data_IF_445260531840
#
_entry.id   IF_445260531840
#
_cell.length_a   1.000
_cell.length_b   1.000
_cell.length_c   1.000
_cell.angle_alpha   90.00
_cell.angle_beta   90.00
_cell.angle_gamma   90.00
#
_symmetry.space_group_name_H-M   'P 1'
#
loop_
_entity.id
_entity.type
_entity.pdbx_description
1 polymer ?
#
# COMPACT_ATOMS: atom_id res chain seq x y z
N UNK A 1 18.75 -9.63 -11.29
CA UNK A 1 19.00 -8.31 -11.41
C UNK A 1 18.76 -7.99 -12.34
N UNK A 2 17.57 -7.40 -13.18
CA UNK A 2 17.34 -6.73 -14.21
C UNK A 2 18.30 -5.50 -14.51
N UNK A 3 19.60 -5.64 -15.79
CA UNK A 3 20.35 -4.58 -16.09
C UNK A 3 19.31 -3.71 -16.49
N UNK A 4 19.23 -2.59 -16.05
CA UNK A 4 18.54 -1.14 -16.51
C UNK A 4 19.28 -0.36 -17.10
N UNK A 5 18.76 0.36 -17.96
CA UNK A 5 19.42 1.37 -18.66
C UNK A 5 18.90 2.88 -18.13
N UNK A 6 19.62 3.87 -18.20
CA UNK A 6 19.34 5.06 -17.82
C UNK A 6 17.25 5.52 -18.27
N UNK A 7 16.81 5.01 -19.15
CA UNK A 7 15.39 5.22 -19.73
C UNK A 7 14.79 4.45 -19.05
N UNK A 8 15.73 3.36 -18.31
CA UNK A 8 14.63 2.18 -17.50
C UNK A 8 13.95 2.48 -15.98
N UNK A 9 14.87 3.47 -15.91
CA UNK A 9 14.70 4.29 -14.35
C UNK A 9 14.39 5.31 -14.21
N UNK A 10 14.07 6.27 -15.62
CA UNK A 10 13.10 7.45 -16.38
C UNK A 10 11.77 6.75 -16.04
N UNK A 11 11.69 5.74 -16.61
CA UNK A 11 10.60 4.74 -16.38
C UNK A 11 10.28 4.08 -15.22
N UNK A 12 11.06 3.78 -14.57
CA UNK A 12 10.18 3.44 -13.21
C UNK A 12 10.36 4.13 -12.07
N UNK A 13 10.86 5.45 -12.40
CA UNK A 13 10.28 6.84 -11.71
C UNK A 13 9.12 7.20 -11.84
N UNK A 14 8.48 7.27 -12.76
CA UNK A 14 7.26 7.62 -13.49
C UNK A 14 5.67 6.29 -12.84
N UNK A 15 6.70 5.05 -12.63
CA UNK A 15 5.78 4.34 -12.14
C UNK A 15 5.76 4.53 -10.58
N UNK A 16 6.81 5.02 -10.19
CA UNK A 16 6.88 5.05 -8.48
C UNK A 16 5.74 6.50 -8.36
N UNK A 17 5.64 7.04 -9.13
CA UNK A 17 5.03 8.65 -9.14
C UNK A 17 3.43 8.24 -9.11
N UNK A 18 3.43 7.14 -10.40
CA UNK A 18 1.49 6.66 -10.26
C UNK A 18 1.50 5.34 -8.92
N UNK A 19 2.17 4.87 -8.81
CA UNK A 19 2.11 4.07 -7.19
C UNK A 19 1.58 5.14 -6.11
N UNK A 20 2.42 6.38 -5.73
CA UNK A 20 2.44 7.18 -4.90
C UNK A 20 1.34 8.00 -4.67
N UNK A 21 0.61 8.61 -5.88
CA UNK A 21 -0.65 9.18 -6.45
C UNK A 21 -1.95 8.14 -5.72
N UNK A 22 -2.00 6.63 -6.60
CA UNK A 22 -2.65 5.56 -5.93
C UNK A 22 -2.62 5.61 -4.21
N UNK A 23 -1.70 5.25 -3.91
CA UNK A 23 -1.95 5.47 -2.14
C UNK A 23 -2.05 6.37 -1.41
N UNK A 24 -2.18 7.62 -2.39
CA UNK A 24 -2.81 8.83 -1.28
C UNK A 24 -4.10 8.75 -1.59
N UNK A 25 -4.79 8.31 -2.96
CA UNK A 25 -6.32 8.33 -3.61
C UNK A 25 -7.07 7.39 -2.54
N UNK A 26 -7.95 7.52 -1.75
CA UNK A 26 -8.81 6.38 -1.03
C UNK A 26 -9.54 5.62 -1.73
N UNK A 27 -9.26 4.13 -1.89
CA UNK A 27 -10.07 3.16 -2.41
C UNK A 27 -9.30 2.20 -3.70
N UNK A 28 -7.59 3.32 -4.07
CA UNK A 28 -6.99 2.82 -4.65
C UNK A 28 -5.61 2.46 -3.85
N UNK A 29 -4.95 1.07 -4.64
CA UNK A 29 -3.55 0.94 -4.16
C UNK A 29 -2.18 0.81 -5.01
N UNK A 30 -1.33 1.13 -3.90
CA UNK A 30 -0.27 1.13 -5.12
C UNK A 30 0.43 -0.03 -5.26
N UNK A 31 -0.04 -1.23 -4.55
CA UNK A 31 0.15 -2.58 -5.09
C UNK A 31 -0.90 -2.75 -6.21
N UNK A 32 -1.32 -2.78 -6.42
CA UNK A 32 -2.11 -2.93 -7.46
C UNK A 32 -1.42 -2.17 -8.77
N UNK A 33 -1.24 -0.79 -8.72
CA UNK A 33 -0.67 -0.37 -9.55
C UNK A 33 0.85 -1.16 -9.96
N UNK A 34 1.96 -1.17 -9.01
CA UNK A 34 2.66 -1.63 -9.49
C UNK A 34 2.96 -3.73 -10.04
N UNK A 35 1.36 -3.80 -9.63
CA UNK A 35 1.10 -5.50 -10.49
C UNK A 35 0.78 -5.14 -12.01
N UNK A 36 -0.19 -4.15 -11.95
CA UNK A 36 -0.66 -3.79 -13.20
C UNK A 36 0.60 -2.88 -14.28
N UNK A 37 1.51 -1.76 -13.78
CA UNK A 37 3.17 -1.55 -14.27
C UNK A 37 4.48 -3.00 -14.36
N UNK A 38 4.23 -4.41 -14.16
CA UNK A 38 4.57 -5.36 -13.99
C UNK A 38 6.03 -5.36 -13.24
N UNK A 39 5.91 -4.42 -12.03
CA UNK A 39 7.35 -4.58 -10.86
C UNK A 39 6.98 -4.86 -9.41
N UNK A 40 5.40 -5.30 -9.55
CA UNK A 40 5.19 -6.45 -8.23
C UNK A 40 6.22 -7.07 -7.54
N UNK A 41 6.55 -8.11 -8.58
CA UNK A 41 7.35 -9.01 -7.81
C UNK A 41 8.50 -8.67 -7.27
N UNK A 42 9.12 -7.78 -8.20
CA UNK A 42 10.80 -7.27 -8.04
C UNK A 42 10.59 -6.18 -6.68
N UNK A 43 9.69 -5.61 -6.09
CA UNK A 43 9.36 -4.78 -5.69
C UNK A 43 8.94 -5.57 -3.86
N UNK A 44 8.03 -6.77 -3.90
CA UNK A 44 8.13 -7.88 -2.70
C UNK A 44 9.60 -8.40 -2.57
N UNK A 45 10.36 -9.05 -3.74
CA UNK A 45 11.45 -9.66 -3.50
C UNK A 45 12.79 -8.39 -3.10
N UNK A 46 12.86 -7.44 -3.51
CA UNK A 46 13.68 -6.53 -2.96
C UNK A 46 13.33 -6.08 -1.21
N UNK A 47 12.02 -5.86 -1.16
CA UNK A 47 11.55 -5.39 0.63
C UNK A 47 11.91 -7.01 1.27
N UNK A 48 11.83 -7.85 1.27
CA UNK A 48 11.82 -9.21 1.47
C UNK A 48 13.40 -9.53 1.88
N UNK A 49 14.54 -9.09 0.98
CA UNK A 49 15.77 -9.17 1.24
C UNK A 49 16.11 -8.15 2.17
N UNK A 50 15.78 -7.43 2.77
CA UNK A 50 15.71 -6.32 4.18
C UNK A 50 15.70 -7.63 5.38
N UNK A 51 16.64 -8.66 5.82
CA UNK A 51 16.79 -9.11 6.84
C UNK A 51 17.98 -8.53 7.70
N UNK A 52 18.03 -8.93 8.68
CA UNK A 52 19.23 -8.67 9.86
C UNK A 52 20.30 -9.40 9.20
N UNK A 53 20.54 -10.67 8.50
CA UNK A 53 21.60 -11.39 7.99
C UNK A 53 22.56 -10.40 6.72
N UNK A 54 21.32 -9.38 6.37
CA UNK A 54 21.79 -8.43 5.17
C UNK A 54 23.03 -7.23 5.86
N UNK A 55 22.26 -6.98 6.78
CA UNK A 55 23.15 -6.01 7.81
C UNK A 55 24.66 -6.76 8.21
N UNK A 56 24.63 -7.70 8.18
CA UNK A 56 25.98 -8.69 8.75
C UNK A 56 26.61 -8.61 7.64
N UNK A 57 26.37 -8.77 6.19
CA UNK A 57 27.28 -8.25 5.08
C UNK A 57 27.66 -6.96 4.64
N UNK A 58 26.67 -6.11 4.90
CA UNK A 58 27.38 -4.77 5.20
C UNK A 58 28.30 -4.33 6.04
N UNK A 59 28.50 -5.36 6.82
CA UNK A 59 29.70 -5.33 8.17
C UNK A 59 30.94 -6.08 7.42
N UNK A 60 30.44 -6.74 6.86
CA UNK A 60 31.82 -8.73 6.44
C UNK A 60 32.02 -8.02 4.70
N UNK A 61 31.19 -7.84 3.80
CA UNK A 61 31.36 -7.45 2.47
C UNK A 61 31.01 -6.21 1.63
N UNK A 62 30.77 -5.16 2.51
CA UNK A 62 30.75 -3.59 2.35
C UNK A 62 29.80 -3.12 1.73
N UNK A 63 29.47 -2.16 1.38
CA UNK A 63 28.23 -1.14 1.37
C UNK A 63 27.72 -1.37 -0.16
N UNK A 64 29.11 -1.69 -1.24
CA UNK A 64 28.24 -2.40 -2.76
C UNK A 64 27.44 -3.73 -2.65
N UNK A 65 27.61 -4.64 -2.04
CA UNK A 65 27.57 -6.06 -1.77
C UNK A 65 26.04 -5.85 -0.98
N UNK A 66 25.97 -5.35 -0.28
CA UNK A 66 24.70 -4.79 0.73
C UNK A 66 23.65 -4.11 -0.90
N UNK A 67 23.83 -3.20 -1.49
CA UNK A 67 23.26 -2.07 -2.35
C UNK A 67 23.04 -3.26 -3.49
N UNK A 68 23.26 -3.83 -3.96
CA UNK A 68 23.29 -5.04 -5.04
C UNK A 68 22.45 -5.55 -4.54
N UNK A 69 22.49 -6.63 -3.28
CA UNK A 69 21.55 -7.90 -3.18
C UNK A 69 19.90 -6.98 -2.49
N UNK A 70 20.46 -5.64 -2.08
CA UNK A 70 19.09 -4.90 -2.04
C UNK A 70 18.22 -5.04 -3.24
N UNK A 71 18.75 -4.80 -4.23
CA UNK A 71 18.22 -4.17 -5.05
C UNK A 71 17.96 -2.47 -5.07
N UNK A 72 19.06 -1.93 -4.68
CA UNK A 72 18.70 -0.51 -4.16
C UNK A 72 18.77 0.59 -5.04
N UNK A 73 19.13 0.51 -6.39
CA UNK A 73 18.92 1.59 -7.29
C UNK A 73 17.65 1.36 -7.54
N UNK A 74 16.91 0.30 -8.02
CA UNK A 74 15.41 -0.18 -8.63
C UNK A 74 14.63 0.27 -6.82
N UNK A 75 14.94 0.21 -5.61
CA UNK A 75 14.34 0.36 -4.28
C UNK A 75 13.94 2.31 -4.48
N UNK A 76 15.51 2.77 -4.26
CA UNK A 76 15.77 4.28 -4.00
C UNK A 76 14.91 4.92 -5.31
N UNK A 77 15.13 4.91 -6.77
CA UNK A 77 14.42 5.68 -7.90
C UNK A 77 12.99 5.38 -7.38
N UNK A 78 12.11 4.03 -7.21
CA UNK A 78 10.63 3.93 -7.01
C UNK A 78 10.06 4.98 -5.93
N UNK A 79 11.16 4.25 -4.67
CA UNK A 79 10.55 5.27 -3.71
C UNK A 79 10.67 6.96 -3.38
N UNK A 80 11.36 7.31 -4.41
CA UNK A 80 11.60 8.39 -4.61
C UNK A 80 10.40 9.39 -5.39
N UNK A 81 10.15 8.48 -6.41
CA UNK A 81 8.77 8.68 -7.41
C UNK A 81 6.96 8.72 -6.38
N UNK A 82 7.32 7.47 -5.27
CA UNK A 82 6.25 7.79 -4.44
C UNK A 82 6.61 8.60 -3.75
N UNK A 83 7.36 9.05 -2.91
CA UNK A 83 7.19 10.11 -1.63
C UNK A 83 7.51 11.41 -2.84
N UNK A 84 7.75 11.61 -3.91
CA UNK A 84 7.53 13.10 -4.33
C UNK A 84 5.83 13.53 -4.66
N UNK A 85 5.46 12.36 -5.39
CA UNK A 85 4.03 12.19 -5.63
C UNK A 85 2.85 12.09 -4.43
N UNK A 86 3.39 11.78 -3.17
CA UNK A 86 2.63 11.17 -2.23
C UNK A 86 2.77 12.63 -1.81
N UNK A 87 3.52 13.78 -1.49
CA UNK A 87 4.14 14.63 -0.95
C UNK A 87 2.70 15.74 -1.83
N UNK A 88 3.14 16.04 -2.95
CA UNK A 88 2.87 16.62 -4.15
C UNK A 88 0.99 16.45 -4.03
N UNK A 89 0.58 15.53 -4.08
CA UNK A 89 -0.89 15.18 -4.07
C UNK A 89 -1.51 15.36 -2.71
N UNK A 90 -1.16 14.91 -1.30
CA UNK A 90 -1.42 15.31 -0.44
C UNK A 90 -1.96 17.19 -0.18
N UNK A 91 -0.80 17.75 -0.70
CA UNK A 91 -0.97 19.00 -0.27
C UNK A 91 -1.58 19.57 -1.56
N UNK A 92 -2.14 18.88 -2.68
CA UNK A 92 -2.60 19.60 -3.93
C UNK A 92 -4.50 19.10 -3.06
N UNK A 93 -4.67 17.60 -2.43
CA UNK A 93 -5.81 17.52 -1.95
C UNK A 93 -6.30 17.94 -1.27
N UNK A 94 -5.19 18.37 -0.05
CA UNK A 94 -5.48 19.62 1.51
C UNK A 94 -5.79 20.66 0.40
N UNK A 95 -5.68 21.54 -0.54
CA UNK A 95 -5.80 22.59 -0.61
C UNK A 95 -7.26 22.40 -1.37
N UNK A 96 -7.46 21.55 -2.12
CA UNK A 96 -8.78 21.29 -2.64
C UNK A 96 -9.82 20.69 -1.67
N UNK A 97 -9.75 20.30 -0.66
CA UNK A 97 -10.65 19.99 0.60
C UNK A 97 -10.87 21.10 0.87
N UNK A 98 -10.16 22.02 1.59
CA UNK A 98 -10.46 23.53 1.71
C UNK A 98 -10.96 24.19 1.09
N UNK A 99 -10.96 24.50 -0.39
CA UNK A 99 -11.04 25.39 -1.44
C UNK A 99 -12.85 24.97 -1.93
N UNK A 100 -12.59 23.68 -2.37
CA UNK A 100 -13.38 22.92 -3.20
C UNK A 100 -14.07 21.64 -2.76
N UNK A 101 -14.36 21.77 -1.51
CA UNK A 101 -14.64 20.16 -0.90
C UNK A 101 -15.85 19.20 -1.40
N UNK A 102 -16.98 20.14 -2.17
CA UNK A 102 -17.58 19.13 -3.19
C UNK A 102 -17.33 18.88 -4.45
N UNK A 103 -16.27 19.38 -4.91
CA UNK A 103 -15.31 18.65 -6.25
C UNK A 103 -14.69 17.40 -6.06
N UNK A 104 -13.67 17.34 -4.82
CA UNK A 104 -13.19 16.33 -4.16
C UNK A 104 -13.54 15.45 -4.05
N UNK A 105 -14.58 15.67 -3.49
CA UNK A 105 -15.39 14.37 -2.54
C UNK A 105 -16.45 13.98 -3.86
N UNK A 106 -16.83 14.49 -4.60
CA UNK A 106 -17.08 14.47 -5.95
C UNK A 106 -16.52 12.98 -6.89
N UNK A 107 -15.09 13.43 -6.67
CA UNK A 107 -13.91 13.02 -7.73
C UNK A 107 -14.14 11.36 -6.73
N UNK A 108 -13.55 11.65 -5.59
CA UNK A 108 -13.62 10.56 -5.17
C UNK A 108 -14.87 9.54 -5.30
N UNK A 109 -16.11 10.00 -4.81
CA UNK A 109 -17.42 9.11 -4.93
C UNK A 109 -16.88 8.45 -6.55
N UNK A 110 -16.72 8.99 -7.27
CA UNK A 110 -17.09 8.76 -9.47
C UNK A 110 -15.97 7.74 -9.39
N UNK A 111 -15.18 8.11 -8.91
CA UNK A 111 -13.46 6.74 -8.75
C UNK A 111 -14.32 5.44 -8.05
N UNK A 112 -14.65 5.47 -6.98
CA UNK A 112 -15.00 4.60 -6.07
C UNK A 112 -16.43 3.78 -6.87
N UNK A 113 -17.00 4.42 -7.62
CA UNK A 113 -18.18 3.45 -8.66
C UNK A 113 -17.29 3.41 -9.47
N UNK A 114 -16.39 3.71 -10.17
CA UNK A 114 -15.65 3.19 -11.08
C UNK A 114 -14.95 1.87 -11.21
N UNK A 115 -14.96 1.70 -9.66
CA UNK A 115 -14.09 0.66 -9.48
C UNK A 115 -14.43 -0.52 -9.10
N UNK A 116 -16.14 -0.08 -8.58
CA UNK A 116 -16.76 -0.73 -7.91
C UNK A 116 -17.59 -1.62 -9.32
N UNK A 117 -17.57 -1.35 -10.48
CA UNK A 117 -18.14 -1.10 -11.47
C UNK A 117 -17.00 -1.99 -13.00
N UNK A 118 -16.08 -1.95 -12.67
CA UNK A 118 -14.71 -2.83 -12.75
C UNK A 118 -14.65 -4.05 -12.46
N UNK A 119 -14.77 -3.69 -10.82
CA UNK A 119 -14.32 -5.35 -10.11
C UNK A 119 -15.54 -6.49 -10.67
N UNK A 120 -17.10 -5.43 -10.67
CA UNK A 120 -18.41 -6.23 -11.27
C UNK A 120 -17.82 -6.79 -12.65
N UNK A 121 -17.27 -5.99 -13.24
CA UNK A 121 -17.07 -7.06 -14.55
C UNK A 121 -16.30 -7.98 -14.76
N UNK A 122 -15.11 -8.06 -13.95
CA UNK A 122 -14.52 -8.92 -13.56
C UNK A 122 -14.93 -10.45 -13.03
N UNK A 123 -16.08 -10.50 -12.50
CA UNK A 123 -16.31 -11.21 -12.00
C UNK A 123 -17.80 -12.30 -12.59
N UNK A 124 -17.16 -13.10 -13.83
CA UNK A 124 -17.42 -13.81 -14.80
C UNK A 124 -18.60 -14.52 -14.44
N UNK A 125 -19.57 -15.02 -13.26
CA UNK A 125 -20.07 -16.03 -12.82
C UNK A 125 -20.45 -15.54 -11.32
N UNK A 126 -21.67 -14.61 -10.63
CA UNK A 126 -22.50 -14.49 -9.72
C UNK A 126 -23.19 -15.87 -9.08
N UNK A 127 -22.92 -16.59 -8.11
CA UNK A 127 -23.27 -17.04 -7.27
C UNK A 127 -23.87 -16.43 -6.24
N UNK A 128 -24.84 -16.90 -5.57
CA UNK A 128 -25.60 -16.60 -4.29
C UNK A 128 -24.24 -16.62 -2.96
N UNK A 129 -23.03 -17.29 -2.77
CA UNK A 129 -22.21 -17.21 -2.12
C UNK A 129 -21.64 -15.40 -2.29
N UNK A 130 -21.42 -15.08 -3.45
CA UNK A 130 -20.65 -13.48 -3.45
C UNK A 130 -21.70 -12.39 -3.20
N UNK A 131 -22.96 -12.92 -3.36
CA UNK A 131 -23.91 -12.12 -2.75
C UNK A 131 -23.97 -12.02 -0.92
N UNK A 132 -23.75 -12.66 -0.83
CA UNK A 132 -23.54 -13.48 0.96
C UNK A 132 -22.62 -13.15 0.95
N UNK A 133 -21.45 -12.54 0.84
CA UNK A 133 -20.29 -12.09 1.25
C UNK A 133 -20.10 -10.92 0.93
N UNK A 134 -20.48 -10.04 -0.19
CA UNK A 134 -20.72 -8.50 -0.36
C UNK A 134 -21.39 -7.92 0.65
N UNK A 135 -22.90 -8.50 0.80
CA UNK A 135 -23.98 -8.01 2.36
C UNK A 135 -22.91 -7.96 3.55
N UNK A 136 -22.00 -9.20 3.88
CA UNK A 136 -21.76 -9.25 5.55
C UNK A 136 -20.47 -8.37 4.92
N UNK A 137 -19.61 -7.93 4.18
CA UNK A 137 -18.49 -7.22 3.68
C UNK A 137 -19.36 -5.53 4.32
N UNK A 138 -20.56 -5.41 3.45
CA UNK A 138 -21.27 -4.15 3.56
C UNK A 138 -21.64 -3.80 5.06
N UNK A 139 -21.82 -4.92 5.83
CA UNK A 139 -22.83 -4.89 7.21
C UNK A 139 -21.33 -4.61 8.13
N UNK A 140 -20.68 -5.40 7.70
CA UNK A 140 -19.10 -5.15 8.41
C UNK A 140 -18.35 -3.76 8.26
N UNK A 141 -18.00 -3.33 6.92
CA UNK A 141 -17.80 -1.81 6.94
C UNK A 141 -18.45 -0.90 7.59
N UNK A 142 -19.83 -1.14 7.72
CA UNK A 142 -20.88 -0.08 8.27
C UNK A 142 -20.58 0.05 9.84
N UNK A 143 -20.34 -1.63 10.60
CA UNK A 143 -20.34 -1.69 11.55
C UNK A 143 -18.89 -1.24 12.01
N UNK A 144 -17.78 -1.40 11.42
CA UNK A 144 -16.02 -1.02 12.01
C UNK A 144 -16.28 0.91 11.87
N UNK A 145 -17.15 1.25 10.22
CA UNK A 145 -17.71 3.32 10.48
C UNK A 145 -17.61 3.58 11.53
N UNK A 146 -18.84 2.97 12.61
CA UNK A 146 -19.50 3.38 13.42
C UNK A 146 -18.47 3.25 14.91
N UNK A 147 -17.38 2.28 14.94
CA UNK A 147 -16.41 2.30 15.91
C UNK A 147 -15.74 4.13 15.66
N UNK A 148 -15.52 4.53 14.23
CA UNK A 148 -14.52 5.45 14.29
C UNK A 148 -14.90 6.85 14.51
N UNK A 149 -15.70 7.08 15.11
CA UNK A 149 -16.32 8.12 15.65
C UNK A 149 -15.96 8.30 17.24
N UNK A 150 -15.46 7.49 17.49
CA UNK A 150 -14.51 7.76 19.09
C UNK A 150 -13.53 9.42 18.64
N UNK A 151 -13.75 10.16 19.07
CA UNK A 151 -13.04 11.16 19.70
C UNK A 151 -12.46 10.71 20.92
N UNK A 152 -11.13 9.97 20.48
CA UNK A 152 -10.78 9.62 21.70
C UNK A 152 -9.07 10.25 21.30
N UNK A 153 -8.99 11.54 22.79
CA UNK A 153 -7.88 12.30 22.41
C UNK A 153 -7.00 11.60 23.08
N UNK A 154 -7.00 10.78 23.53
CA UNK A 154 -5.60 10.04 23.57
C UNK A 154 -5.46 8.30 23.16
N UNK A 155 -5.31 7.73 21.74
CA UNK A 155 -4.87 6.89 21.08
C UNK A 155 -3.71 6.06 21.73
N UNK A 156 -3.77 4.77 22.16
CA UNK A 156 -2.43 4.58 22.58
C UNK A 156 -1.77 4.82 21.96
N UNK A 157 -0.24 4.55 21.68
CA UNK A 157 1.05 4.08 21.49
C UNK A 157 1.44 3.02 20.39
N UNK A 158 0.83 1.42 21.63
CA UNK A 158 0.68 0.29 21.28
C UNK A 158 -0.61 0.01 20.05
N UNK A 159 -1.91 0.66 20.05
CA UNK A 159 -2.54 0.48 18.81
C UNK A 159 -2.18 1.18 17.91
N UNK A 160 -1.28 2.38 18.10
CA UNK A 160 -0.71 2.68 16.53
C UNK A 160 0.13 2.34 16.07
N UNK A 161 1.17 1.39 16.95
CA UNK A 161 1.80 0.28 16.33
C UNK A 161 1.35 -0.70 15.79
N UNK A 162 0.08 -1.43 16.53
CA UNK A 162 -0.40 -2.58 15.38
C UNK A 162 -1.08 -1.92 14.60
N UNK A 163 -1.59 -0.43 14.37
CA UNK A 163 -2.33 0.18 12.99
C UNK A 163 -1.75 0.26 11.99
N UNK A 164 0.17 0.20 12.28
CA UNK A 164 0.97 0.67 11.54
C UNK A 164 1.53 -0.90 10.47
N UNK A 165 1.40 -1.57 11.81
CA UNK A 165 1.52 -3.47 11.15
C UNK A 165 0.52 -3.71 10.13
N UNK A 166 -0.60 -3.20 10.85
CA UNK A 166 -1.79 -4.14 10.09
C UNK A 166 -1.91 -3.47 8.50
N UNK A 167 -1.77 -2.16 8.18
CA UNK A 167 -2.35 -0.99 7.26
C UNK A 167 -1.13 -1.19 6.70
N UNK A 168 0.34 -1.22 6.80
CA UNK A 168 1.61 -1.32 5.78
C UNK A 168 1.52 -2.74 5.35
N UNK A 169 1.31 -3.88 5.85
CA UNK A 169 0.91 -5.90 5.70
C UNK A 169 -0.59 -5.71 4.63
N UNK A 170 -1.29 -4.73 4.40
CA UNK A 170 -2.52 -4.27 3.86
C UNK A 170 -2.17 -3.92 2.77
N UNK A 171 -1.42 -2.60 2.57
CA UNK A 171 -0.72 -1.98 1.39
C UNK A 171 0.17 -2.82 0.39
N UNK A 172 0.57 -3.68 0.64
CA UNK A 172 1.55 -4.37 -0.12
C UNK A 172 0.63 -5.26 -0.66
N UNK A 173 -0.48 -5.98 -0.37
CA UNK A 173 -1.78 -6.61 -1.42
C UNK A 173 -2.28 -5.81 -2.18
N UNK A 174 -2.73 -6.15 -3.61
CA UNK A 174 -3.04 -5.48 -4.63
C UNK A 174 -4.55 -5.74 -4.54
N UNK A 175 -5.11 -4.69 -4.16
CA UNK A 175 -7.01 -4.54 -4.58
C UNK A 175 -6.55 -3.98 -2.99
N UNK A 176 -5.92 -3.48 -2.16
CA UNK A 176 -6.48 -3.46 -0.82
C UNK A 176 -5.20 -2.34 -0.27
N UNK A 177 -6.39 -1.29 0.35
CA UNK A 177 -5.86 0.38 0.58
C UNK A 177 -5.34 0.05 1.71
N UNK A 178 -4.18 0.54 2.39
CA UNK A 178 -3.61 0.52 3.69
C UNK A 178 -4.08 2.01 4.32
N UNK A 179 -4.51 2.89 3.87
CA UNK A 179 -5.32 4.40 4.22
C UNK A 179 -6.53 3.98 4.30
N UNK A 180 -7.23 3.22 3.91
CA UNK A 180 -8.94 2.60 4.35
C UNK A 180 -8.81 1.66 5.70
N UNK A 181 -7.47 1.01 5.58
CA UNK A 181 -7.52 0.21 6.67
C UNK A 181 -7.12 1.69 7.97
N UNK A 182 -6.26 2.15 7.76
CA UNK A 182 -6.66 2.93 9.04
C UNK A 182 -7.59 4.09 9.41
N UNK A 183 -8.75 4.18 7.80
CA UNK A 183 -9.58 4.92 8.34
C UNK A 183 -10.87 3.91 9.19
N UNK A 184 -10.54 2.85 9.30
CA UNK A 184 -11.58 1.34 9.36
C UNK A 184 -11.15 1.34 10.83
N UNK A 185 -9.82 1.25 11.57
CA UNK A 185 -9.03 1.35 12.81
C UNK A 185 -9.33 2.58 13.43
N UNK A 186 -9.94 3.94 12.76
CA UNK A 186 -10.34 5.05 13.09
C UNK A 186 -8.53 5.53 13.75
N UNK A 187 -7.65 5.19 13.36
CA UNK A 187 -6.25 5.95 13.44
C UNK A 187 -5.79 7.26 12.12
N UNK A 188 -6.47 7.05 11.14
CA UNK A 188 -6.52 8.23 10.25
C UNK A 188 -6.14 9.19 10.62
N UNK A 189 -7.50 9.76 11.26
CA UNK A 189 -7.45 11.39 10.98
C UNK A 189 -6.37 11.87 12.59
N UNK A 190 -6.21 11.07 13.51
CA UNK A 190 -5.54 11.21 14.65
C UNK A 190 -3.85 11.28 13.68
N UNK A 191 -3.15 9.86 12.75
CA UNK A 191 -1.85 10.42 12.37
C UNK A 191 -2.27 11.24 11.24
N UNK A 192 -3.13 12.03 10.83
CA UNK A 192 -2.86 13.73 10.33
C UNK A 192 -2.77 14.77 10.69
N UNK A 193 -3.11 14.39 11.66
CA UNK A 193 -2.89 15.73 13.15
C UNK A 193 -1.76 15.21 13.62
N UNK A 194 -1.38 14.68 13.59
CA UNK A 194 0.19 14.14 14.44
C UNK A 194 1.28 14.69 13.25
N UNK A 195 0.72 14.38 12.07
CA UNK A 195 1.77 14.46 11.16
C UNK A 195 1.71 16.28 10.85
N UNK A 196 0.51 16.91 10.93
CA UNK A 196 0.66 18.01 11.23
C UNK A 196 1.11 19.20 11.89
N UNK A 197 0.78 18.56 13.09
CA UNK A 197 1.32 18.86 14.71
C UNK A 197 2.94 18.25 14.61
N UNK A 198 3.40 17.72 13.88
CA UNK A 198 5.01 17.02 13.94
C UNK A 198 5.21 16.72 15.76
N UNK A 199 3.97 15.64 16.07
CA UNK A 199 4.02 14.86 16.94
C UNK A 199 5.12 13.97 16.55
N UNK A 200 6.32 13.58 16.70
CA UNK A 200 7.61 12.62 16.77
C UNK A 200 7.17 11.25 16.96
N UNK A 201 6.82 11.24 18.16
CA UNK A 201 6.32 10.02 18.99
C UNK A 201 5.36 9.31 18.67
N UNK A 202 4.26 9.87 17.95
CA UNK A 202 3.22 8.97 17.33
C UNK A 202 3.88 8.21 15.81
N UNK A 203 4.62 9.62 14.82
CA UNK A 203 5.10 9.66 13.67
C UNK A 203 6.27 8.43 14.10
N UNK A 204 7.26 8.05 14.99
CA UNK A 204 8.09 7.04 15.02
C UNK A 204 7.44 5.95 15.06
N UNK A 205 6.08 5.75 15.92
CA UNK A 205 5.86 4.48 16.36
C UNK A 205 4.90 3.93 15.39
N UNK A 206 4.36 4.55 14.60
CA UNK A 206 3.62 4.73 13.50
C UNK A 206 4.53 3.85 12.63
N UNK A 207 5.94 4.55 12.54
CA UNK A 207 6.84 3.84 11.32
C UNK A 207 7.22 2.78 11.74
N UNK A 208 7.84 2.78 12.79
CA UNK A 208 8.00 1.79 13.03
C UNK A 208 6.98 -0.04 13.17
N UNK A 209 5.93 0.49 13.78
CA UNK A 209 4.76 -0.67 13.02
C UNK A 209 4.74 -0.64 11.47
N UNK A 210 4.84 0.57 10.89
CA UNK A 210 4.84 0.05 9.02
C UNK A 210 5.50 -0.97 8.31
N UNK A 211 7.03 -0.89 9.00
CA UNK A 211 8.37 -1.01 8.39
C UNK A 211 8.57 -2.69 9.22
N UNK A 212 7.82 -3.01 10.23
CA UNK A 212 7.50 -4.48 11.11
C UNK A 212 6.65 -5.20 9.69
N UNK A 213 5.58 -4.46 9.89
CA UNK A 213 4.22 -5.17 8.95
C UNK A 213 5.14 -5.26 7.50
N UNK A 214 5.40 -4.02 6.93
CA UNK A 214 5.61 -4.74 5.53
C UNK A 214 6.91 -5.30 5.24
N UNK A 215 8.14 -5.70 6.49
CA UNK A 215 9.17 -6.54 6.40
C UNK A 215 8.53 -7.91 6.43
N UNK A 216 7.98 -7.97 7.41
CA UNK A 216 7.06 -9.51 7.95
C UNK A 216 6.45 -10.00 7.12
N UNK A 217 5.83 -9.12 6.32
CA UNK A 217 4.54 -9.71 5.18
C UNK A 217 5.16 -9.77 4.24
N UNK A 218 5.66 -9.16 3.67
CA UNK A 218 6.77 -9.42 2.50
C UNK A 218 7.06 -10.39 2.13
N UNK A 219 7.91 -11.00 3.42
CA UNK A 219 8.62 -12.58 3.54
C UNK A 219 7.79 -13.49 3.35
N UNK A 220 6.39 -13.28 4.04
CA UNK A 220 5.00 -14.07 3.90
C UNK A 220 4.71 -14.62 2.33
N UNK A 221 4.73 -13.35 1.70
CA UNK A 221 4.26 -13.26 0.04
C UNK A 221 5.61 -13.77 -0.62
N UNK A 222 6.43 -13.83 -0.31
CA UNK A 222 7.89 -14.22 -0.95
C UNK A 222 7.61 -15.77 -0.84
N UNK A 223 8.01 -16.11 0.00
CA UNK A 223 7.70 -17.88 0.33
C UNK A 223 6.32 -18.06 -0.30
N UNK A 224 5.20 -17.38 -0.49
CA UNK A 224 3.83 -18.40 -1.39
C UNK A 224 4.08 -18.25 -2.77
N UNK A 225 4.76 -16.94 -3.29
CA UNK A 225 5.13 -16.60 -4.85
C UNK A 225 6.30 -18.11 -5.18
N UNK A 226 7.12 -18.24 -3.96
CA UNK A 226 7.94 -19.29 -4.48
C UNK A 226 7.53 -20.86 -4.23
N UNK A 227 6.64 -21.38 -3.49
CA UNK A 227 6.19 -22.53 -2.90
C UNK A 227 5.11 -22.73 -3.31
N UNK A 228 4.09 -21.74 -4.16
CA UNK A 228 2.39 -21.32 -4.49
C UNK A 228 1.86 -21.11 -5.41
N UNK A 229 2.64 -20.80 -6.35
CA UNK A 229 2.72 -19.86 -7.51
C UNK A 229 1.46 -19.52 -7.85
N UNK A 230 0.90 -20.62 -8.34
CA UNK A 230 -0.18 -20.70 -9.00
C UNK A 230 -1.61 -20.44 -8.53
N UNK A 231 -1.51 -20.41 -7.00
CA UNK A 231 -2.22 -20.37 -5.91
C UNK A 231 -2.02 -18.72 -5.60
N UNK A 232 -1.10 -18.37 -5.35
CA UNK A 232 -1.03 -16.91 -5.13
C UNK A 232 -1.28 -16.00 -5.96
N UNK A 233 -1.14 -16.54 -7.30
CA UNK A 233 -1.75 -15.85 -9.01
C UNK A 233 -3.17 -15.60 -8.90
N UNK A 234 -3.68 -16.67 -8.71
CA UNK A 234 -5.23 -16.55 -8.72
C UNK A 234 -6.23 -15.64 -7.80
N UNK A 235 -5.31 -15.95 -6.06
CA UNK A 235 -5.81 -15.26 -4.93
C UNK A 235 -5.42 -13.96 -4.78
N UNK A 236 -4.04 -13.35 -5.17
CA UNK A 236 -3.57 -12.09 -4.81
C UNK A 236 -3.50 -11.44 -6.15
N UNK A 237 -3.81 -11.78 -7.67
CA UNK A 237 -3.61 -10.91 -9.05
C UNK A 237 -5.62 -11.01 -8.93
N UNK A 238 -6.22 -9.79 -9.40
CA UNK A 238 -7.20 -10.02 -10.26
C UNK A 238 -7.11 -10.90 -11.35
N UNK A 239 -8.10 -11.43 -11.19
CA UNK A 239 -8.09 -12.93 -12.89
C UNK A 239 -7.69 -11.89 -13.94
N UNK A 240 -6.44 -11.77 -14.73
CA UNK A 240 -6.03 -10.85 -15.63
C UNK A 240 -5.43 -12.55 -16.33
N UNK A 241 -6.58 -12.76 -17.24
CA UNK A 241 -5.94 -13.78 -18.27
C UNK A 241 -5.00 -13.84 -19.06
N UNK A 242 -3.67 -14.48 -18.32
CA UNK A 242 -2.69 -14.69 -18.63
C UNK A 242 -2.86 -16.64 -19.18
N UNK A 243 -3.48 -15.87 -20.64
CA UNK A 243 -3.07 -17.32 -21.07
C UNK A 243 -1.84 -17.80 -21.50
N UNK A 244 -1.30 -19.29 -20.72
CA UNK A 244 0.02 -19.31 -20.96
C UNK A 244 -0.02 -20.08 -22.58
#
# INVERSE_FOLDING_TARGET
>A
MRSRNTSDYITLFFKGIFMGIADAMPGISGGTIALLLGIYEELIESISELKISLFSKLINKGFKSFWEKLNGNFLLVLVSGIGISLISFVKISASFLENFPLFIWSFFLGLIFATVYVIYKLINQWHNLNFFFLIISIIFSIFLSSFSAYDTDEISLLYILFSGIIASSAMILPGISGSLILVILGVYAYLIKALDNLELIVIFTFISGAIIGLLGFSKILKYLFNNHRAVSYTHLTLPTKLEV
#
